data_IF_083832710834
#
_entry.id   IF_083832710834
#
_cell.length_a   1.000
_cell.length_b   1.000
_cell.length_c   1.000
_cell.angle_alpha   90.00
_cell.angle_beta   90.00
_cell.angle_gamma   90.00
#
_symmetry.space_group_name_H-M   'P 1'
#
loop_
_entity.id
_entity.type
_entity.pdbx_description
1 polymer ?
#
# COMPACT_ATOMS: atom_id res chain seq x y z
N UNK A 1 56.19 -2.44 -44.84
CA UNK A 1 54.49 -2.58 -45.05
C UNK A 1 53.74 -2.75 -43.59
N UNK A 2 53.30 -1.91 -43.05
CA UNK A 2 52.39 -1.59 -41.80
C UNK A 2 51.14 -1.87 -42.32
N UNK A 3 50.35 -3.18 -41.66
CA UNK A 3 49.10 -3.16 -41.60
C UNK A 3 48.55 -2.15 -40.87
N UNK A 4 48.03 -1.66 -40.81
CA UNK A 4 46.78 -0.73 -39.95
C UNK A 4 45.76 -1.49 -39.79
N UNK A 5 45.91 -2.67 -38.60
CA UNK A 5 44.75 -3.60 -38.53
C UNK A 5 43.76 -2.27 -37.54
N UNK A 6 42.49 -1.81 -38.01
CA UNK A 6 41.45 -1.08 -37.72
C UNK A 6 40.31 -1.83 -37.01
N UNK A 7 41.31 -1.98 -35.86
CA UNK A 7 39.86 -2.38 -34.51
C UNK A 7 38.87 -1.18 -34.45
N UNK A 8 37.96 -1.66 -34.93
CA UNK A 8 36.63 -1.29 -34.85
C UNK A 8 35.86 -1.72 -33.15
N UNK A 9 36.35 -1.11 -32.45
CA UNK A 9 35.50 -0.71 -31.42
C UNK A 9 34.12 -0.70 -31.60
N UNK A 10 33.40 -2.05 -31.19
CA UNK A 10 31.81 -1.74 -31.14
C UNK A 10 32.07 -1.23 -29.68
N UNK A 11 31.42 -0.09 -29.25
CA UNK A 11 30.86 0.14 -28.17
C UNK A 11 29.19 -0.20 -28.32
N UNK A 12 29.63 -1.69 -27.18
CA UNK A 12 28.67 -2.65 -27.02
C UNK A 12 27.96 -1.75 -25.83
N UNK A 13 27.05 -0.57 -26.14
CA UNK A 13 25.86 -0.02 -25.12
C UNK A 13 25.20 -1.52 -24.40
N UNK A 14 26.02 -1.88 -23.38
CA UNK A 14 24.92 -2.30 -22.61
C UNK A 14 23.63 -1.50 -21.93
N UNK A 15 22.68 -1.56 -22.76
CA UNK A 15 21.55 -0.85 -22.47
C UNK A 15 21.07 -1.58 -20.70
N UNK A 16 21.62 -1.71 -19.80
CA UNK A 16 21.70 -1.84 -18.50
C UNK A 16 20.03 -1.14 -18.36
N UNK A 17 19.16 -2.46 -18.81
CA UNK A 17 17.79 -2.33 -18.15
C UNK A 17 17.68 -2.53 -16.95
N UNK A 18 17.90 -1.39 -16.37
CA UNK A 18 17.08 -1.34 -14.88
C UNK A 18 15.76 -2.24 -15.43
N UNK A 19 15.75 -3.17 -15.13
CA UNK A 19 14.47 -3.96 -15.06
C UNK A 19 14.27 -3.63 -13.10
N UNK A 20 13.66 -1.83 -12.89
CA UNK A 20 13.19 -2.21 -11.92
C UNK A 20 12.25 -3.64 -11.84
N UNK A 21 11.90 -4.08 -10.57
CA UNK A 21 11.32 -5.39 -10.14
C UNK A 21 10.04 -4.21 -9.76
N UNK A 22 9.07 -3.32 -10.30
CA UNK A 22 8.02 -3.28 -10.02
C UNK A 22 6.76 -4.06 -9.87
N UNK A 23 6.87 -4.12 -8.31
CA UNK A 23 6.17 -5.24 -7.51
C UNK A 23 4.79 -4.87 -7.72
N UNK A 24 4.60 -4.89 -9.54
CA UNK A 24 3.29 -4.45 -9.90
C UNK A 24 2.04 -6.09 -9.05
N UNK A 25 1.14 -4.84 -8.10
CA UNK A 25 -0.14 -5.33 -7.70
C UNK A 25 -1.27 -6.06 -8.78
N UNK A 26 -1.85 -7.41 -8.33
CA UNK A 26 -3.02 -7.93 -9.37
C UNK A 26 -4.20 -6.40 -10.11
N UNK A 27 -4.42 -6.94 -11.41
CA UNK A 27 -5.20 -5.62 -11.32
C UNK A 27 -6.27 -5.31 -10.23
N UNK A 28 -6.64 -4.36 -10.14
CA UNK A 28 -7.81 -3.78 -9.36
C UNK A 28 -9.37 -4.43 -9.90
N UNK A 29 -10.42 -4.81 -8.88
CA UNK A 29 -11.19 -5.02 -10.02
C UNK A 29 -12.10 -4.29 -10.65
N UNK A 30 -12.61 -4.78 -11.97
CA UNK A 30 -13.59 -4.00 -12.66
C UNK A 30 -14.39 -3.05 -11.69
N UNK A 31 -14.30 -1.72 -12.53
CA UNK A 31 -15.02 -0.09 -12.03
C UNK A 31 -14.38 0.39 -10.73
N UNK A 32 -13.01 -0.22 -10.23
CA UNK A 32 -12.42 0.62 -8.87
C UNK A 32 -11.41 1.21 -10.02
N UNK A 33 -10.65 2.15 -9.34
CA UNK A 33 -10.15 3.28 -10.00
C UNK A 33 -8.78 3.82 -9.26
N UNK A 34 -7.88 3.45 -9.88
CA UNK A 34 -6.27 2.98 -8.96
C UNK A 34 -6.27 4.80 -8.15
N UNK A 35 -6.34 5.98 -8.71
CA UNK A 35 -6.16 7.03 -7.98
C UNK A 35 -7.27 7.08 -6.98
N UNK A 36 -8.43 6.44 -7.32
CA UNK A 36 -9.77 6.61 -6.06
C UNK A 36 -9.07 6.09 -4.91
N UNK A 37 -8.33 4.83 -5.34
CA UNK A 37 -8.29 3.82 -4.05
C UNK A 37 -7.27 4.20 -3.14
N UNK A 38 -6.23 4.73 -3.89
CA UNK A 38 -5.19 5.71 -3.33
C UNK A 38 -5.41 6.60 -2.37
N UNK A 39 -6.06 7.31 -3.29
CA UNK A 39 -7.02 8.65 -2.24
C UNK A 39 -7.41 8.45 -0.73
N UNK A 40 -8.37 7.48 -1.32
CA UNK A 40 -9.37 7.12 -0.03
C UNK A 40 -8.24 6.23 1.28
N UNK A 41 -7.36 5.22 0.96
CA UNK A 41 -6.53 4.65 1.51
C UNK A 41 -5.32 5.87 2.53
N UNK A 42 -5.08 6.96 1.57
CA UNK A 42 -4.07 8.42 1.92
C UNK A 42 -4.59 8.94 2.93
N UNK A 43 -6.40 9.03 3.06
CA UNK A 43 -6.93 9.67 4.46
C UNK A 43 -7.15 8.78 5.28
N UNK A 44 -7.15 7.48 4.76
CA UNK A 44 -7.63 6.26 6.53
C UNK A 44 -5.59 6.64 7.21
N UNK A 45 -4.80 6.36 6.60
CA UNK A 45 -3.35 6.37 6.65
C UNK A 45 -3.26 7.87 7.51
N UNK A 46 -3.70 8.85 6.80
CA UNK A 46 -3.97 10.04 7.98
C UNK A 46 -4.53 9.52 9.11
N UNK A 47 -5.84 9.44 9.01
CA UNK A 47 -6.40 9.55 10.03
C UNK A 47 -5.80 8.46 11.21
N UNK A 48 -5.66 7.65 10.72
CA UNK A 48 -4.67 6.69 11.59
C UNK A 48 -3.26 7.13 12.95
N UNK A 49 -2.33 8.26 12.09
CA UNK A 49 -1.59 8.84 12.25
C UNK A 49 -2.03 10.12 13.04
N UNK A 50 -3.53 10.60 12.80
CA UNK A 50 -4.07 11.57 13.37
C UNK A 50 -4.66 11.67 14.85
N UNK A 51 -4.97 9.97 15.54
CA UNK A 51 -5.83 9.28 16.34
C UNK A 51 -6.92 9.44 16.23
N UNK A 52 -7.38 10.12 15.09
CA UNK A 52 -9.18 9.85 14.32
C UNK A 52 -10.05 8.44 14.45
N UNK A 53 -9.81 7.55 15.38
CA UNK A 53 -10.56 6.51 15.78
C UNK A 53 -11.82 6.27 15.16
N UNK A 54 -12.34 6.92 15.59
CA UNK A 54 -13.51 7.30 15.39
C UNK A 54 -14.25 7.75 13.89
N UNK A 55 -13.62 8.27 13.34
CA UNK A 55 -13.64 8.49 12.43
C UNK A 55 -13.09 7.68 10.88
N UNK A 56 -11.77 6.88 11.19
CA UNK A 56 -11.41 5.35 10.72
C UNK A 56 -13.18 4.21 10.90
N UNK A 57 -13.07 4.62 12.35
CA UNK A 57 -14.69 3.14 12.36
C UNK A 57 -15.99 3.83 11.59
N UNK A 58 -16.27 4.87 11.54
CA UNK A 58 -17.35 5.34 10.80
C UNK A 58 -17.68 5.11 8.95
N UNK A 59 -16.08 4.85 8.92
CA UNK A 59 -15.78 4.54 7.40
C UNK A 59 -15.68 3.27 6.74
N UNK A 60 -15.89 1.96 8.11
CA UNK A 60 -15.95 0.94 8.16
C UNK A 60 -17.49 0.21 7.61
N UNK A 61 -17.27 -0.87 6.89
CA UNK A 61 -18.66 -1.29 5.94
C UNK A 61 -19.32 -2.07 7.39
N UNK A 62 -20.74 -1.90 6.91
CA UNK A 62 -21.41 -2.22 8.37
C UNK A 62 -21.52 -3.94 8.91
N UNK A 63 -20.97 -4.68 8.10
CA UNK A 63 -20.80 -5.92 9.02
C UNK A 63 -19.60 -5.94 9.15
N UNK A 64 -18.25 -5.23 9.02
CA UNK A 64 -17.13 -5.13 9.77
C UNK A 64 -17.22 -4.35 11.24
N UNK A 65 -17.79 -3.46 11.32
CA UNK A 65 -18.64 -2.68 12.34
C UNK A 65 -18.55 -3.65 13.72
N UNK A 66 -19.66 -4.91 12.90
CA UNK A 66 -20.16 -5.58 14.13
C UNK A 66 -19.15 -6.69 14.88
N UNK A 67 -17.76 -6.60 14.28
CA UNK A 67 -16.92 -7.27 14.75
C UNK A 67 -15.94 -6.51 15.74
N UNK A 68 -16.01 -5.20 15.21
CA UNK A 68 -14.74 -4.19 15.96
C UNK A 68 -15.52 -2.62 17.08
N UNK A 69 -14.58 -2.18 17.22
CA UNK A 69 -14.80 -1.00 17.76
C UNK A 69 -13.76 -0.05 17.66
N UNK A 70 -14.28 1.12 17.68
CA UNK A 70 -13.25 2.48 17.94
C UNK A 70 -11.81 1.40 18.74
N UNK A 71 -12.13 1.83 19.90
CA UNK A 71 -10.99 1.31 21.22
C UNK A 71 -10.59 0.33 20.34
N UNK A 72 -11.08 -1.01 20.22
CA UNK A 72 -10.08 -2.06 19.16
C UNK A 72 -9.40 -1.38 18.03
N UNK A 73 -9.69 -0.33 17.55
CA UNK A 73 -8.49 0.23 16.15
C UNK A 73 -7.62 1.01 16.84
N UNK A 74 -8.14 1.62 18.16
CA UNK A 74 -7.16 2.70 18.84
C UNK A 74 -5.93 1.55 19.82
N UNK A 75 -6.43 0.27 20.20
CA UNK A 75 -5.47 -0.13 20.98
C UNK A 75 -4.54 -0.98 19.90
N UNK A 76 -4.83 -1.67 18.83
CA UNK A 76 -4.23 -1.94 18.07
C UNK A 76 -2.80 -1.22 17.53
N UNK A 77 -3.75 -0.09 16.42
CA UNK A 77 -2.97 0.91 16.08
C UNK A 77 -1.65 1.46 17.20
N UNK A 78 -2.34 1.99 18.17
CA UNK A 78 -1.42 2.47 19.36
C UNK A 78 -0.14 1.46 19.38
N UNK A 79 -0.64 0.48 19.64
CA UNK A 79 0.55 -0.81 20.25
C UNK A 79 1.68 -0.91 19.23
N UNK A 80 1.52 -0.88 17.72
CA UNK A 80 2.26 -0.66 16.33
C UNK A 80 3.01 0.80 16.60
N UNK A 81 2.41 1.59 16.81
CA UNK A 81 2.68 3.04 16.31
C UNK A 81 4.10 3.42 17.63
N UNK A 82 3.64 2.95 18.97
CA UNK A 82 4.49 2.88 20.04
C UNK A 82 5.99 2.35 19.87
N UNK A 83 5.92 1.34 18.73
CA UNK A 83 7.17 0.31 18.65
C UNK A 83 7.85 0.92 17.17
N UNK A 84 7.35 1.35 16.37
CA UNK A 84 7.89 1.92 14.97
C UNK A 84 8.15 3.34 15.32
N UNK A 85 7.51 4.25 16.30
CA UNK A 85 7.31 5.20 16.15
C UNK A 85 6.68 6.62 15.54
N UNK A 86 6.74 7.97 15.69
CA UNK A 86 5.82 8.86 14.97
C UNK A 86 6.27 8.91 13.15
N UNK A 87 5.24 8.81 12.67
CA UNK A 87 5.04 9.14 11.15
C UNK A 87 5.93 9.88 10.55
N UNK A 88 6.83 9.80 9.52
CA UNK A 88 7.95 10.65 8.99
C UNK A 88 6.88 11.33 7.79
N UNK A 89 7.63 9.99 7.03
CA UNK A 89 7.55 9.89 5.01
C UNK A 89 6.41 8.83 4.49
N UNK A 90 5.75 9.45 3.22
CA UNK A 90 5.85 8.44 2.34
C UNK A 90 6.69 8.08 1.64
N UNK A 91 6.78 6.85 1.28
CA UNK A 91 8.08 6.22 0.55
C UNK A 91 7.15 5.58 -0.70
N UNK A 92 6.62 5.15 -1.01
CA UNK A 92 5.87 4.54 -1.93
C UNK A 92 4.51 3.87 -1.90
N UNK A 93 3.96 3.69 -3.02
CA UNK A 93 2.40 3.13 -2.88
C UNK A 93 2.17 2.42 -4.15
N UNK A 94 1.34 1.63 -3.75
CA UNK A 94 0.99 0.44 -5.10
C UNK A 94 -1.00 -0.03 -4.67
N UNK A 95 -1.38 -0.59 -5.79
CA UNK A 95 -2.89 -0.95 -5.87
C UNK A 95 -2.95 -2.09 -5.55
N UNK A 96 -3.45 -3.01 -5.53
CA UNK A 96 -3.82 -4.97 -5.59
C UNK A 96 -5.09 -5.33 -5.53
N UNK A 97 -5.46 -5.80 -6.39
CA UNK A 97 -6.68 -6.18 -6.90
C UNK A 97 -7.13 -7.82 -5.92
N UNK A 98 -7.82 -8.26 -4.85
CA UNK A 98 -7.51 -9.47 -4.51
C UNK A 98 -9.10 -10.11 -5.00
N UNK A 99 -9.43 -11.60 -4.73
CA UNK A 99 -10.83 -12.56 -4.44
C UNK A 99 -10.61 -13.01 -3.11
N UNK A 100 -11.33 -12.84 -2.11
CA UNK A 100 -12.05 -13.92 -1.00
C UNK A 100 -12.41 -14.78 -1.55
N UNK A 101 -11.60 -16.02 -1.26
CA UNK A 101 -12.26 -17.88 -2.08
C UNK A 101 -13.16 -18.34 -1.04
N UNK A 102 -13.59 -17.91 -0.32
CA UNK A 102 -14.74 -18.17 0.73
C UNK A 102 -16.19 -17.43 -0.25
N UNK A 103 -16.04 -16.69 -0.73
CA UNK A 103 -17.09 -16.10 -0.80
C UNK A 103 -16.91 -15.57 -2.31
N UNK A 104 -16.12 -15.01 -2.96
CA UNK A 104 -15.58 -14.67 -4.61
C UNK A 104 -15.71 -13.61 -4.20
N UNK A 105 -16.11 -12.61 -3.04
CA UNK A 105 -16.17 -11.00 -3.05
C UNK A 105 -14.75 -10.57 -3.61
N UNK A 106 -14.51 -9.39 -4.82
CA UNK A 106 -13.29 -9.27 -5.24
C UNK A 106 -13.31 -7.46 -4.12
N UNK A 107 -12.36 -7.16 -4.07
CA UNK A 107 -11.67 -6.84 -3.76
C UNK A 107 -10.24 -5.38 -3.64
N UNK A 108 -9.54 -4.06 -3.53
CA UNK A 108 -8.86 -3.74 -4.31
C UNK A 108 -8.43 -3.04 -2.71
N UNK A 109 -7.10 -3.07 -3.06
CA UNK A 109 -6.31 -2.67 -1.49
C UNK A 109 -5.13 -1.62 -1.73
N UNK A 110 -5.37 -0.46 -1.41
CA UNK A 110 -4.26 0.49 -1.42
C UNK A 110 -3.28 -0.19 -0.47
N UNK A 111 -2.16 -0.03 -0.66
CA UNK A 111 -0.53 -0.18 -0.31
C UNK A 111 0.31 1.16 -0.07
N UNK A 112 0.74 1.37 1.11
CA UNK A 112 1.35 2.48 1.60
C UNK A 112 2.66 2.14 2.44
N UNK A 113 4.14 2.53 1.65
CA UNK A 113 5.02 1.86 2.40
C UNK A 113 5.54 3.59 2.81
N UNK A 114 5.82 3.53 4.47
CA UNK A 114 5.82 4.87 5.11
C UNK A 114 7.08 4.79 5.63
N UNK A 115 7.78 5.58 6.45
CA UNK A 115 9.15 5.82 7.18
C UNK A 115 8.38 6.71 8.54
N UNK A 116 8.46 6.13 9.46
CA UNK A 116 8.52 6.11 10.74
C UNK A 116 9.66 6.40 11.54
N UNK A 117 9.92 7.18 12.61
CA UNK A 117 10.77 7.61 13.52
C UNK A 117 11.98 6.64 13.49
N UNK A 118 11.41 5.26 14.13
CA UNK A 118 12.36 3.97 14.64
C UNK A 118 12.60 2.98 13.22
N UNK A 119 11.13 3.02 12.65
CA UNK A 119 11.50 1.84 11.29
C UNK A 119 10.10 2.03 10.42
N UNK A 120 10.41 1.06 9.29
CA UNK A 120 9.37 1.05 8.29
C UNK A 120 8.29 0.55 8.56
N UNK A 121 7.02 0.69 8.17
CA UNK A 121 6.02 0.18 8.15
C UNK A 121 5.08 -0.18 6.87
N UNK A 122 4.55 -0.85 6.64
CA UNK A 122 3.51 -0.98 5.32
C UNK A 122 2.17 -0.91 5.85
N UNK A 123 1.28 -0.22 5.28
CA UNK A 123 -0.07 -0.03 5.78
C UNK A 123 -0.91 -0.52 4.57
N UNK A 124 -1.89 -1.52 4.75
CA UNK A 124 -2.43 -2.21 3.75
C UNK A 124 -4.00 -1.90 4.21
N UNK A 125 -5.03 -1.05 3.07
CA UNK A 125 -5.62 -0.45 3.22
C UNK A 125 -6.96 -0.71 2.35
N UNK A 126 -7.29 -2.18 2.63
CA UNK A 126 -8.59 -2.60 1.41
C UNK A 126 -9.99 -2.09 1.43
N UNK A 127 -10.72 -2.21 0.44
CA UNK A 127 -12.12 -1.15 0.21
C UNK A 127 -12.74 -2.63 -0.67
N UNK A 128 -14.10 -2.72 -0.44
CA UNK A 128 -15.27 -3.23 -1.25
C UNK A 128 -15.21 -2.56 -2.61
N UNK A 129 -15.67 -2.80 -3.99
CA UNK A 129 -15.85 -3.07 -4.99
C UNK A 129 -16.80 -1.25 -5.36
N UNK A 130 -17.69 -1.07 -4.18
CA UNK A 130 -18.36 -0.01 -3.40
C UNK A 130 -17.19 1.07 -2.88
N UNK A 131 -16.51 1.02 -3.03
CA UNK A 131 -15.28 2.29 -1.85
C UNK A 131 -15.74 1.87 -0.61
N UNK A 132 -16.73 0.88 -0.06
CA UNK A 132 -16.67 0.84 1.70
C UNK A 132 -15.08 -0.08 2.11
N UNK A 133 -14.90 0.74 3.51
CA UNK A 133 -13.54 0.37 4.36
C UNK A 133 -13.84 -1.12 4.67
N UNK A 134 -13.19 -2.17 4.46
CA UNK A 134 -13.06 -3.37 4.95
C UNK A 134 -12.08 -3.85 5.75
N UNK A 135 -11.17 -3.03 6.16
CA UNK A 135 -10.42 -3.44 7.12
C UNK A 135 -9.19 -2.49 7.16
N UNK A 136 -8.51 -3.54 7.93
CA UNK A 136 -6.57 -2.59 7.98
C UNK A 136 -6.09 -3.26 8.54
N UNK A 137 -4.57 -3.12 7.94
CA UNK A 137 -3.75 -3.96 8.78
C UNK A 137 -2.24 -2.76 8.31
N UNK A 138 -1.52 -2.78 9.67
CA UNK A 138 0.03 -2.04 10.11
C UNK A 138 0.86 -3.28 10.12
N UNK A 139 1.91 -3.66 9.10
CA UNK A 139 3.19 -4.23 9.46
C UNK A 139 4.06 -3.52 9.28
N UNK A 140 5.15 -3.86 10.32
CA UNK A 140 6.31 -3.43 9.95
C UNK A 140 7.60 -4.07 9.35
N UNK A 141 8.03 -3.46 8.86
CA UNK A 141 9.36 -3.99 7.81
C UNK A 141 10.40 -4.17 7.71
#
# INVERSE_FOLDING_TARGET
>A
MKKRILTLCAALCAALLLCSCDVKGNPLPEGMDEASVLAAGEEIVTQLNDAQWQAVYDQLREDVKTSTTPQDIQTHIESVLDEIGPYKSLKDTMTTGQTVKETGEKYGTAVFYCQHEKDQAMYRIPFSTDMELIGLQITEQ
#
